data_IF_602224726450
#
_entry.id   IF_602224726450
#
_cell.length_a   1.000
_cell.length_b   1.000
_cell.length_c   1.000
_cell.angle_alpha   90.00
_cell.angle_beta   90.00
_cell.angle_gamma   90.00
#
_symmetry.space_group_name_H-M   'P 1'
#
loop_
_entity.id
_entity.type
_entity.pdbx_description
1 polymer ?
#
# COMPACT_ATOMS: atom_id res chain seq x y z
N UNK A 1 26.65 37.87 -13.19
CA UNK A 1 27.06 36.41 -12.72
C UNK A 1 26.28 35.63 -11.58
N UNK A 2 26.70 36.47 -10.51
CA UNK A 2 25.67 35.79 -9.26
C UNK A 2 24.37 36.44 -9.13
N UNK A 3 23.60 37.61 -9.41
CA UNK A 3 22.03 37.72 -9.83
C UNK A 3 21.18 36.74 -10.53
N UNK A 4 21.74 35.88 -11.45
CA UNK A 4 20.96 35.22 -12.69
C UNK A 4 21.01 33.83 -11.47
N UNK A 5 21.97 33.73 -10.74
CA UNK A 5 22.24 32.31 -9.98
C UNK A 5 21.16 32.42 -9.23
N UNK A 6 21.22 33.68 -8.30
CA UNK A 6 19.76 33.93 -7.25
C UNK A 6 18.96 33.53 -7.78
N UNK A 7 18.06 34.14 -9.18
CA UNK A 7 16.97 33.95 -9.92
C UNK A 7 16.56 32.85 -10.06
N UNK A 8 17.31 31.40 -10.29
CA UNK A 8 17.43 30.12 -10.92
C UNK A 8 17.05 29.30 -9.72
N UNK A 9 17.80 29.73 -8.25
CA UNK A 9 18.08 29.18 -7.33
C UNK A 9 16.23 29.46 -6.49
N UNK A 10 16.08 30.72 -6.60
CA UNK A 10 14.52 30.85 -6.49
C UNK A 10 13.41 29.88 -6.90
N UNK A 11 13.61 30.03 -8.70
CA UNK A 11 12.73 29.18 -9.16
C UNK A 11 12.59 27.74 -8.62
N UNK A 12 13.98 27.50 -8.68
CA UNK A 12 14.10 26.22 -8.47
C UNK A 12 13.20 25.33 -7.01
N UNK A 13 13.54 26.70 -6.04
CA UNK A 13 12.90 26.34 -4.53
C UNK A 13 11.18 26.15 -4.65
N UNK A 14 10.94 27.49 -5.52
CA UNK A 14 9.80 27.48 -5.77
C UNK A 14 8.97 26.13 -6.59
N UNK A 15 9.55 25.78 -7.62
CA UNK A 15 9.14 24.79 -8.22
C UNK A 15 9.14 23.29 -7.57
N UNK A 16 9.63 23.28 -6.45
CA UNK A 16 9.99 22.38 -5.52
C UNK A 16 9.12 22.12 -4.25
N UNK A 17 8.86 23.12 -3.66
CA UNK A 17 7.91 23.20 -2.79
C UNK A 17 6.82 23.16 -3.40
N UNK A 18 6.15 23.33 -4.51
CA UNK A 18 4.81 23.46 -5.51
C UNK A 18 4.57 22.02 -5.86
N UNK A 19 5.25 21.01 -6.52
CA UNK A 19 5.52 19.61 -6.21
C UNK A 19 5.19 18.64 -5.14
N UNK A 20 6.27 19.31 -3.78
CA UNK A 20 5.67 18.55 -2.81
C UNK A 20 4.23 19.04 -2.04
N UNK A 21 4.01 19.65 -2.20
CA UNK A 21 2.48 20.22 -2.27
C UNK A 21 1.46 19.46 -2.81
N UNK A 22 1.36 19.80 -4.22
CA UNK A 22 0.74 18.84 -5.24
C UNK A 22 1.04 17.10 -4.82
N UNK A 23 2.33 16.69 -4.55
CA UNK A 23 2.44 15.11 -3.76
C UNK A 23 1.19 14.80 -2.60
N UNK A 24 1.80 15.99 -1.90
CA UNK A 24 0.84 15.68 -0.93
C UNK A 24 -0.81 15.47 -0.84
N UNK A 25 -0.98 16.32 -1.59
CA UNK A 25 -2.53 16.55 -1.94
C UNK A 25 -3.15 14.83 -2.43
N UNK A 26 -1.85 14.92 -3.56
CA UNK A 26 -2.55 13.28 -4.00
C UNK A 26 -2.30 12.22 -3.29
N UNK A 27 -1.59 11.80 -2.42
CA UNK A 27 -1.07 10.95 -1.31
C UNK A 27 -2.39 11.47 -0.34
N UNK A 28 -3.13 11.74 0.05
CA UNK A 28 -3.83 12.30 1.09
C UNK A 28 -5.29 11.99 0.23
N UNK A 29 -5.64 12.12 -1.32
CA UNK A 29 -6.89 11.80 -1.83
C UNK A 29 -6.49 10.43 -2.60
N UNK A 30 -5.57 9.72 -2.64
CA UNK A 30 -5.15 8.38 -2.23
C UNK A 30 -5.46 7.60 -1.24
N UNK A 31 -5.19 8.39 -0.20
CA UNK A 31 -5.60 7.49 1.22
C UNK A 31 -6.94 7.57 1.80
N UNK A 32 -7.40 8.53 1.93
CA UNK A 32 -9.15 8.71 1.54
C UNK A 32 -9.91 7.21 1.05
N UNK A 33 -9.12 6.71 -0.15
CA UNK A 33 -10.12 5.69 -1.16
C UNK A 33 -9.85 3.93 0.12
N UNK A 34 -8.81 4.82 0.78
CA UNK A 34 -8.51 3.17 1.42
C UNK A 34 -8.98 3.12 2.88
N UNK A 35 -10.04 1.94 3.51
CA UNK A 35 -10.85 1.77 4.10
C UNK A 35 -9.57 2.15 5.73
N UNK A 36 -10.30 3.13 6.76
CA UNK A 36 -8.96 3.23 8.03
C UNK A 36 -8.25 2.23 8.23
N UNK A 37 -9.18 0.93 8.82
CA UNK A 37 -8.12 -0.27 9.82
C UNK A 37 -7.10 -0.57 8.37
N UNK A 38 -7.39 -0.70 7.27
CA UNK A 38 -6.38 -1.08 6.30
C UNK A 38 -5.02 -0.03 6.24
N UNK A 39 -5.22 1.20 6.20
CA UNK A 39 -4.73 2.23 6.20
C UNK A 39 -3.57 2.59 7.04
N UNK A 40 -4.50 2.05 8.50
CA UNK A 40 -3.66 2.09 9.82
C UNK A 40 -2.51 1.08 10.29
N UNK A 41 -3.35 -0.25 9.98
CA UNK A 41 -2.21 -1.60 9.62
C UNK A 41 -1.24 -1.13 8.63
N UNK A 42 -1.26 -0.66 7.08
CA UNK A 42 -0.14 -0.32 6.79
C UNK A 42 0.61 0.55 7.44
N UNK A 43 0.62 1.36 8.13
CA UNK A 43 1.45 2.83 8.81
C UNK A 43 1.90 2.04 10.05
N UNK A 44 1.26 1.14 10.81
CA UNK A 44 2.03 0.87 11.66
C UNK A 44 2.59 -0.55 11.29
N UNK A 45 2.74 -0.84 10.22
CA UNK A 45 4.20 -2.36 10.25
C UNK A 45 5.31 -0.74 8.98
N UNK A 46 5.26 0.11 8.28
CA UNK A 46 5.96 0.94 7.93
C UNK A 46 6.87 1.82 9.22
N UNK A 47 6.38 2.02 10.07
CA UNK A 47 6.67 2.74 11.58
C UNK A 47 7.56 1.88 11.63
N UNK A 48 7.64 0.43 12.02
CA UNK A 48 8.29 -0.96 12.43
C UNK A 48 8.97 -1.00 11.27
N UNK A 49 9.69 -0.13 10.22
CA UNK A 49 10.66 -1.03 9.46
C UNK A 49 10.15 -2.56 8.87
N UNK A 50 8.89 -2.94 8.87
CA UNK A 50 8.52 -3.82 8.15
C UNK A 50 7.61 -3.87 7.15
N UNK A 51 8.08 -4.59 5.40
CA UNK A 51 7.49 -4.22 4.65
C UNK A 51 5.95 -4.51 4.85
N UNK A 52 5.22 -3.80 4.40
CA UNK A 52 3.51 -3.21 4.80
C UNK A 52 3.19 -4.42 3.73
N UNK A 53 3.27 -4.39 2.83
CA UNK A 53 3.03 -5.68 1.35
C UNK A 53 4.31 -6.83 1.32
N UNK A 54 3.27 -7.54 0.57
CA UNK A 54 4.36 -8.75 0.63
C UNK A 54 3.90 -9.85 -0.92
N UNK A 55 4.57 -10.28 -1.83
CA UNK A 55 4.24 -10.76 -3.00
C UNK A 55 4.19 -12.32 -2.04
N UNK A 56 2.83 -13.11 -2.41
CA UNK A 56 3.17 -14.49 -2.41
C UNK A 56 3.46 -15.17 -3.17
N UNK A 57 4.34 -16.28 -3.36
CA UNK A 57 5.29 -17.36 -4.31
C UNK A 57 5.26 -18.35 -4.15
N UNK A 58 4.79 -19.18 -4.50
CA UNK A 58 4.69 -20.54 -4.42
C UNK A 58 4.29 -20.84 -2.45
N UNK A 59 3.14 -20.23 -2.61
CA UNK A 59 2.65 -20.07 -1.24
C UNK A 59 3.42 -19.80 -0.18
N UNK A 60 4.69 -19.07 -0.46
CA UNK A 60 5.89 -18.83 0.68
C UNK A 60 5.52 -16.73 0.18
N UNK A 61 5.28 -16.45 1.67
CA UNK A 61 5.29 -14.61 2.08
C UNK A 61 6.37 -14.23 1.42
N UNK A 62 6.84 -13.29 0.78
CA UNK A 62 8.09 -12.96 0.55
C UNK A 62 8.89 -11.58 1.50
N UNK A 63 7.88 -11.48 2.86
CA UNK A 63 8.12 -10.37 3.58
C UNK A 63 8.76 -10.94 4.74
N UNK A 64 8.54 -12.61 4.93
CA UNK A 64 8.52 -13.24 6.38
C UNK A 64 9.08 -14.99 6.26
N UNK A 65 9.48 -15.22 4.68
CA UNK A 65 9.66 -16.28 4.26
C UNK A 65 8.85 -17.85 5.14
N UNK A 66 7.95 -17.61 5.38
CA UNK A 66 7.22 -18.86 5.98
C UNK A 66 6.03 -18.91 5.38
N UNK A 67 5.74 -20.05 5.12
CA UNK A 67 4.58 -20.62 4.32
C UNK A 67 3.25 -20.28 4.73
N UNK A 68 2.57 -19.37 4.10
CA UNK A 68 1.22 -19.25 4.31
C UNK A 68 0.01 -20.55 4.19
N UNK A 69 -0.76 -20.32 5.01
CA UNK A 69 -1.43 -21.16 5.00
C UNK A 69 -2.87 -21.66 3.60
N UNK A 70 -2.86 -22.66 3.63
CA UNK A 70 -3.80 -23.07 1.81
C UNK A 70 -5.38 -22.52 1.85
N UNK A 71 -5.93 -21.95 3.20
CA UNK A 71 -6.97 -21.44 3.29
C UNK A 71 -6.84 -19.96 3.06
N UNK A 72 -5.83 -19.33 3.40
CA UNK A 72 -5.40 -17.95 3.12
C UNK A 72 -5.14 -18.10 1.24
N UNK A 73 -4.35 -19.06 1.27
CA UNK A 73 -3.85 -18.79 -0.22
C UNK A 73 -5.01 -19.10 -1.14
N UNK A 74 -6.38 -20.03 -1.11
CA UNK A 74 -7.57 -19.76 -1.98
C UNK A 74 -8.35 -18.39 -1.87
N UNK A 75 -7.98 -17.87 -0.18
CA UNK A 75 -9.04 -16.46 -0.11
C UNK A 75 -8.20 -15.45 -1.40
N UNK A 76 -6.66 -15.51 -1.06
CA UNK A 76 -6.11 -14.51 -1.88
C UNK A 76 -6.00 -14.90 -3.03
N UNK A 77 -6.34 -15.99 -3.95
CA UNK A 77 -6.70 -16.38 -4.75
C UNK A 77 -8.12 -16.25 -5.70
N UNK A 78 -9.12 -15.93 -4.41
CA UNK A 78 -10.24 -15.62 -4.89
C UNK A 78 -10.16 -14.34 -5.51
N UNK A 79 -9.11 -13.14 -4.36
CA UNK A 79 -9.42 -11.93 -4.59
C UNK A 79 -10.41 -11.49 -3.95
N UNK A 80 -11.24 -12.00 -3.79
CA UNK A 80 -12.99 -10.86 -2.75
C UNK A 80 -12.37 -9.94 -1.73
N UNK A 81 -11.36 -10.67 -1.24
CA UNK A 81 -11.02 -9.83 0.30
C UNK A 81 -9.35 -9.29 0.24
N UNK A 82 -8.75 -8.75 1.06
CA UNK A 82 -7.51 -8.00 1.29
C UNK A 82 -7.32 -9.48 2.60
N UNK A 83 -6.49 -10.17 2.03
CA UNK A 83 -5.39 -11.35 2.82
C UNK A 83 -4.15 -10.58 3.37
N UNK A 84 -3.86 -10.98 4.85
CA UNK A 84 -2.85 -10.53 6.10
C UNK A 84 -2.44 -11.61 6.01
N UNK A 85 -1.04 -11.88 5.88
CA UNK A 85 -0.38 -13.07 6.41
C UNK A 85 -0.37 -13.61 7.99
N UNK A 86 -0.52 -14.62 8.57
CA UNK A 86 -0.80 -14.68 9.87
C UNK A 86 0.72 -14.40 10.71
N UNK A 87 2.00 -14.36 9.67
CA UNK A 87 3.45 -14.47 10.75
C UNK A 87 3.60 -13.14 10.91
N UNK A 88 3.50 -12.50 9.93
CA UNK A 88 4.04 -11.34 9.77
C UNK A 88 3.16 -9.72 9.53
N UNK A 89 1.92 -9.99 9.60
CA UNK A 89 0.86 -9.00 8.65
C UNK A 89 1.23 -7.80 8.11
N UNK A 90 2.21 -8.94 6.97
CA UNK A 90 2.10 -7.92 5.50
C UNK A 90 0.66 -8.44 5.02
N UNK A 91 0.18 -7.67 4.20
CA UNK A 91 -0.71 -7.63 2.98
C UNK A 91 0.11 -8.23 1.90
N UNK A 92 -1.07 -9.75 1.44
CA UNK A 92 -0.42 -10.44 0.68
C UNK A 92 -0.88 -10.30 -0.91
N UNK A 93 -0.19 -9.90 -1.45
CA UNK A 93 -0.92 -10.45 -2.91
C UNK A 93 -0.23 -11.07 -4.39
N UNK A 94 -0.89 -11.67 -4.80
CA UNK A 94 -0.32 -12.74 -5.94
C UNK A 94 -0.11 -11.63 -7.45
N UNK A 95 1.26 -11.73 -7.50
CA UNK A 95 1.97 -11.53 -8.47
C UNK A 95 1.23 -11.92 -10.05
N UNK A 96 0.99 -12.84 -10.02
CA UNK A 96 0.06 -13.28 -11.13
C UNK A 96 -1.16 -12.78 -12.04
N UNK A 97 -1.65 -11.98 -10.46
CA UNK A 97 -2.83 -11.05 -10.73
C UNK A 97 -2.60 -9.85 -10.95
N UNK A 98 -1.57 -9.39 -10.82
CA UNK A 98 -1.33 -7.91 -10.72
C UNK A 98 -0.24 -7.33 -12.08
N UNK A 99 -1.18 -7.77 -12.77
CA UNK A 99 -1.17 -7.57 -14.44
C UNK A 99 -1.95 -6.03 -14.32
N UNK A 100 -1.52 -5.03 -14.91
CA UNK A 100 -1.99 -4.07 -15.14
C UNK A 100 -2.90 -2.87 -13.99
N UNK A 101 -2.56 -1.57 -14.07
CA UNK A 101 -3.21 -0.92 -13.07
C UNK A 101 -4.23 -0.30 -13.27
N UNK A 102 -5.16 -0.33 -12.60
CA UNK A 102 -6.59 0.49 -12.54
C UNK A 102 -7.90 0.00 -12.48
N UNK A 103 -9.04 0.18 -11.57
CA UNK A 103 -10.24 0.24 -11.67
C UNK A 103 -10.61 -1.79 -11.58
N UNK A 104 -10.77 -1.82 -10.25
CA UNK A 104 -11.73 -2.23 -9.45
C UNK A 104 -11.50 -2.96 -8.11
N UNK A 105 -11.71 -1.65 -6.92
CA UNK A 105 -11.93 -2.23 -5.64
C UNK A 105 -12.83 -1.31 -5.28
N UNK A 106 -14.14 -1.30 -5.85
CA UNK A 106 -15.22 -1.04 -5.32
C UNK A 106 -15.95 -2.19 -5.12
N UNK A 107 -16.71 -1.89 -3.83
CA UNK A 107 -17.95 -3.02 -3.32
C UNK A 107 -17.95 -4.16 -3.11
N UNK A 108 -17.31 -5.16 -1.48
CA UNK A 108 -17.85 -5.66 -0.68
C UNK A 108 -16.73 -5.88 -0.17
N UNK A 109 -17.01 -4.44 1.20
CA UNK A 109 -16.86 -4.20 2.36
C UNK A 109 -17.68 -5.02 3.31
N UNK A 110 -17.96 -6.81 2.99
CA UNK A 110 -18.57 -6.68 3.97
C UNK A 110 -18.27 -6.59 5.38
N UNK A 111 -18.85 -5.88 6.53
CA UNK A 111 -18.76 -5.85 7.92
C UNK A 111 -17.84 -7.27 8.45
N UNK A 112 -16.67 -7.15 8.41
CA UNK A 112 -16.08 -7.99 9.65
C UNK A 112 -16.92 -8.53 10.76
N UNK A 113 -17.68 -9.81 10.92
CA UNK A 113 -18.48 -10.73 12.35
C UNK A 113 -17.80 -10.09 13.19
N UNK A 114 -19.03 -9.54 14.11
CA UNK A 114 -18.78 -9.39 15.65
C UNK A 114 -18.82 -10.49 16.13
N UNK A 115 -17.59 -11.07 16.90
CA UNK A 115 -17.22 -12.18 17.62
C UNK A 115 -17.66 -11.47 19.02
N UNK A 116 -19.01 -12.05 19.62
CA UNK A 116 -19.01 -11.59 21.27
C UNK A 116 -17.80 -13.19 22.25
#
# INVERSE_FOLDING_TARGET
MLQLNEVENALARSKSAAHELDRERELGRLRRKIPQPYLEHYQQRRARGKPPLAAVVEGVCRSCFLQVPTGLMQELRSGNDVVACPHCGAFLYDPARVVGGNEQMEQKTNPMATAA
#
